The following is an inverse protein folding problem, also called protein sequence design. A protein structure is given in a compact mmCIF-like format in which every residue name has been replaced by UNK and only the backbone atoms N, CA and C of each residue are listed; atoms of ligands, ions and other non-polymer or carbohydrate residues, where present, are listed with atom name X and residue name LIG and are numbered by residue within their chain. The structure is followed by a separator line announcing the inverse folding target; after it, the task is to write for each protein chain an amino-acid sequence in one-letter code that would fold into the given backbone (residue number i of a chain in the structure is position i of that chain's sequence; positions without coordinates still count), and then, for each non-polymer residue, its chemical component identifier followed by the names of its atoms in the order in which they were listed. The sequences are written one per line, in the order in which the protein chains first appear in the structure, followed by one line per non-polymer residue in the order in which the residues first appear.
data_IF_797841274742
#
_entry.id   IF_797841274742
#
_cell.length_a   1.000
_cell.length_b   1.000
_cell.length_c   1.000
_cell.angle_alpha   90.00
_cell.angle_beta   90.00
_cell.angle_gamma   90.00
#
_symmetry.space_group_name_H-M   'P 1'
#
loop_
_entity.id
_entity.type
_entity.pdbx_description
1 polymer ?
#
# COMPACT_ATOMS: atom_id res chain seq x y z
N UNK A 1 -8.14 -6.27 -15.65
CA UNK A 1 -7.09 -5.47 -14.84
C UNK A 1 -7.25 -4.45 -13.78
N UNK A 2 -8.09 -3.56 -14.22
CA UNK A 2 -8.53 -2.71 -13.43
C UNK A 2 -9.09 -3.02 -11.95
N UNK A 3 -10.04 -4.31 -12.12
CA UNK A 3 -10.70 -4.67 -10.38
C UNK A 3 -9.76 -4.81 -9.34
N UNK A 4 -8.68 -5.53 -9.97
CA UNK A 4 -7.71 -5.88 -9.29
C UNK A 4 -6.42 -4.61 -8.40
N UNK A 5 -6.38 -3.92 -9.41
CA UNK A 5 -5.59 -2.48 -9.52
C UNK A 5 -6.64 -1.47 -8.12
N UNK A 6 -7.95 -1.21 -8.27
CA UNK A 6 -8.85 -0.83 -7.33
C UNK A 6 -8.52 -1.62 -5.86
N UNK A 7 -8.68 -2.83 -6.00
CA UNK A 7 -9.02 -3.52 -4.82
C UNK A 7 -7.89 -3.54 -4.02
N UNK A 8 -6.22 -3.29 -4.71
CA UNK A 8 -5.04 -3.19 -3.96
C UNK A 8 -4.89 -2.12 -3.36
N UNK A 9 -5.39 -1.41 -4.29
CA UNK A 9 -5.25 0.57 -3.66
C UNK A 9 -6.11 0.51 -2.65
N UNK A 10 -6.99 0.10 -2.67
CA UNK A 10 -8.10 0.19 -1.05
C UNK A 10 -7.73 -0.20 -0.23
N UNK A 11 -7.09 -1.23 -0.42
CA UNK A 11 -6.42 -2.29 0.59
C UNK A 11 -5.31 -1.70 1.39
N UNK A 12 -4.52 -1.01 0.42
CA UNK A 12 -3.51 -0.24 1.28
C UNK A 12 -4.22 1.29 2.26
N UNK A 13 -4.67 1.53 1.14
CA UNK A 13 -5.03 2.95 1.92
C UNK A 13 -5.83 2.32 3.19
N UNK A 14 -5.88 1.48 3.21
CA UNK A 14 -7.24 0.65 4.26
C UNK A 14 -5.90 0.72 5.29
N UNK A 15 -4.60 -0.36 5.03
CA UNK A 15 -3.62 -0.55 5.64
C UNK A 15 -3.09 0.62 6.32
N UNK A 16 -3.04 1.74 5.62
CA UNK A 16 -2.35 2.94 5.93
C UNK A 16 -3.38 3.89 7.04
N UNK A 17 -4.68 3.53 6.93
CA UNK A 17 -5.71 4.38 7.41
C UNK A 17 -5.65 3.62 9.02
N UNK A 18 -5.50 2.27 8.89
CA UNK A 18 -5.20 1.37 10.22
C UNK A 18 -4.45 1.89 11.12
N UNK A 19 -2.95 1.60 10.52
CA UNK A 19 -1.74 2.34 11.19
C UNK A 19 -1.66 3.36 11.77
N UNK A 20 -2.32 4.83 10.68
CA UNK A 20 -2.43 5.75 11.70
C UNK A 20 -4.12 6.00 12.68
N UNK A 21 -4.87 5.48 12.33
CA UNK A 21 -5.91 5.22 13.18
C UNK A 21 -5.93 5.66 14.68
N UNK A 22 -6.20 6.71 15.51
CA UNK A 22 -6.55 6.93 16.74
C UNK A 22 -7.03 5.84 17.53
N UNK A 23 -7.62 5.01 16.99
CA UNK A 23 -9.18 3.92 17.50
C UNK A 23 -8.16 2.80 17.38
N UNK A 24 -7.58 2.24 17.84
CA UNK A 24 -7.02 0.89 17.54
C UNK A 24 -8.35 -0.05 17.33
N UNK A 25 -8.06 -1.06 16.38
CA UNK A 25 -9.63 -2.32 16.58
C UNK A 25 -8.62 -3.34 17.27
N UNK A 26 -8.88 -3.41 18.55
CA UNK A 26 -9.19 -5.23 19.03
C UNK A 26 -9.57 -5.87 18.63
N UNK A 27 -9.03 -6.81 18.28
CA UNK A 27 -9.66 -8.83 17.92
C UNK A 27 -9.05 -9.67 18.74
N UNK A 28 -9.83 -10.01 19.80
CA UNK A 28 -9.55 -10.85 20.81
C UNK A 28 -8.23 -10.00 21.53
N UNK A 29 -7.15 -10.91 21.77
CA UNK A 29 -5.75 -10.14 22.14
C UNK A 29 -4.99 -9.49 21.33
N UNK A 30 -5.48 -9.56 20.29
CA UNK A 30 -4.79 -8.82 19.16
C UNK A 30 -5.03 -7.19 18.51
N UNK A 31 -4.10 -6.35 18.58
CA UNK A 31 -3.90 -4.70 18.47
C UNK A 31 -3.92 -5.09 16.67
N UNK A 32 -4.96 -4.62 15.91
CA UNK A 32 -5.00 -4.09 14.57
C UNK A 32 -4.64 -2.73 14.65
N UNK A 33 -4.11 -2.38 14.10
CA UNK A 33 -3.74 -1.01 14.13
C UNK A 33 -3.23 0.32 15.07
N UNK A 34 -3.46 1.99 14.68
CA UNK A 34 -3.07 2.53 15.68
C UNK A 34 -1.90 2.30 16.64
N UNK A 35 -1.19 1.63 15.77
CA UNK A 35 0.46 1.61 16.35
C UNK A 35 1.18 3.02 16.85
N UNK A 36 1.23 4.22 15.97
CA UNK A 36 1.85 5.12 16.92
C UNK A 36 0.82 5.44 17.91
N UNK A 37 -0.15 5.66 17.86
CA UNK A 37 -1.06 6.10 19.37
C UNK A 37 -0.91 5.18 20.64
N UNK A 38 -0.75 3.74 20.43
CA UNK A 38 -0.71 2.44 21.55
C UNK A 38 0.76 2.69 22.20
N UNK A 39 1.90 2.90 21.00
CA UNK A 39 2.94 2.76 21.37
C UNK A 39 3.37 3.63 22.67
N UNK A 40 4.25 2.95 23.44
CA UNK A 40 4.80 3.58 24.89
C UNK A 40 5.04 5.22 24.31
N UNK A 41 5.12 6.45 25.18
CA UNK A 41 5.55 7.25 25.17
C UNK A 41 6.75 7.59 24.65
N UNK A 42 8.11 6.92 25.03
CA UNK A 42 8.98 7.25 24.61
C UNK A 42 9.47 6.54 23.11
N UNK A 43 8.59 5.89 22.96
CA UNK A 43 8.78 4.97 21.43
C UNK A 43 7.68 5.84 20.08
N UNK A 44 6.88 6.22 20.94
CA UNK A 44 5.50 7.18 19.78
C UNK A 44 6.18 7.99 18.78
N UNK A 45 6.98 8.92 19.18
CA UNK A 45 7.69 9.54 17.64
C UNK A 45 8.47 9.03 17.01
N UNK A 46 9.45 7.75 17.61
CA UNK A 46 9.88 6.71 16.61
C UNK A 46 9.01 6.29 15.73
N UNK A 47 7.66 5.79 16.60
CA UNK A 47 6.91 5.46 15.58
C UNK A 47 5.85 6.00 14.66
N UNK A 48 5.71 6.77 15.08
CA UNK A 48 5.27 8.23 13.81
C UNK A 48 6.58 8.29 12.72
N UNK A 49 7.84 8.48 13.19
CA UNK A 49 8.54 8.72 12.12
C UNK A 49 8.38 7.54 11.04
N UNK A 50 8.71 5.95 11.64
CA UNK A 50 8.89 5.15 10.87
C UNK A 50 7.79 5.17 9.88
N UNK A 51 6.12 5.18 10.53
CA UNK A 51 5.21 4.96 10.08
C UNK A 51 5.08 5.84 8.63
N UNK A 52 5.45 6.93 9.25
CA UNK A 52 5.56 8.79 8.16
C UNK A 52 6.19 8.33 6.72
N UNK A 53 7.51 7.52 7.33
CA UNK A 53 8.79 6.63 6.09
C UNK A 53 7.81 5.72 4.91
N UNK A 54 7.29 5.40 5.84
CA UNK A 54 6.86 3.81 5.44
C UNK A 54 5.50 4.23 4.54
N UNK A 55 4.72 5.22 4.81
CA UNK A 55 3.41 5.28 3.94
C UNK A 55 3.91 6.30 2.73
N UNK A 56 5.07 7.44 2.87
CA UNK A 56 5.65 8.25 1.91
C UNK A 56 6.02 7.73 0.64
N UNK A 57 7.01 5.99 1.31
CA UNK A 57 7.61 5.54 0.18
C UNK A 57 6.77 4.95 -0.49
N UNK A 58 5.66 4.04 0.26
CA UNK A 58 4.57 3.26 -0.57
C UNK A 58 3.38 4.18 -1.48
N UNK A 59 3.22 5.29 -0.90
CA UNK A 59 2.39 5.97 -1.83
C UNK A 59 3.41 6.49 -2.47
N UNK A 60 4.75 6.94 -2.56
CA UNK A 60 5.56 7.55 -3.73
C UNK A 60 5.90 5.79 -4.73
N UNK A 61 6.11 4.80 -4.52
CA UNK A 61 6.14 3.89 -5.61
C UNK A 61 4.83 3.84 -6.17
N UNK A 62 3.57 3.90 -5.60
CA UNK A 62 2.26 3.62 -6.17
C UNK A 62 2.08 5.00 -7.30
N UNK A 63 2.43 5.79 -7.36
CA UNK A 63 2.34 6.78 -7.74
C UNK A 63 3.53 6.84 -9.20
N UNK A 64 4.70 6.50 -8.06
CA UNK A 64 5.54 6.31 -9.73
C UNK A 64 5.13 5.07 -10.50
N UNK A 65 4.63 4.21 -10.18
CA UNK A 65 3.80 2.69 -11.24
C UNK A 65 2.42 3.55 -11.87
N UNK A 66 1.91 3.78 -11.38
CA UNK A 66 0.61 4.62 -12.27
C UNK A 66 1.61 5.57 -12.61
N UNK A 67 2.59 6.65 -12.89
CA UNK A 67 2.82 6.97 -13.73
C UNK A 67 3.86 6.46 -15.01
N UNK A 68 4.35 5.55 -15.04
CA UNK A 68 4.98 4.09 -15.44
C UNK A 68 3.97 3.43 -16.40
N UNK A 69 2.91 3.19 -15.44
CA UNK A 69 2.06 2.39 -16.93
C UNK A 69 1.43 3.30 -17.34
N UNK A 70 0.72 4.82 -17.46
CA UNK A 70 0.30 5.72 -18.08
C UNK A 70 1.56 5.83 -19.37
N UNK A 71 3.25 6.09 -19.04
CA UNK A 71 3.63 6.35 -19.74
C UNK A 71 3.41 5.06 -20.92
N UNK A 72 3.23 3.74 -20.84
CA UNK A 72 3.70 2.76 -21.73
C UNK A 72 2.66 2.81 -22.08
N UNK A 73 0.83 2.84 -21.85
CA UNK A 73 -0.11 2.98 -22.46
C UNK A 73 -0.25 4.51 -23.74
N UNK A 74 0.48 5.63 -23.48
CA UNK A 74 0.52 6.17 -23.90
C UNK A 74 1.69 5.94 -24.96
N UNK A 75 2.55 5.24 -24.71
CA UNK A 75 3.87 5.03 -26.09
C UNK A 75 3.39 3.93 -26.93
N UNK A 76 1.64 3.13 -27.08
CA UNK A 76 1.30 2.58 -27.82
C UNK A 76 2.49 1.23 -27.94
N UNK A 77 4.00 0.83 -26.78
CA UNK A 77 3.87 -0.35 -27.07
C UNK A 77 3.16 -1.37 -27.26
N UNK A 78 3.41 -2.55 -28.08
CA UNK A 78 2.76 -3.59 -28.26
C UNK A 78 2.23 -4.37 -26.89
N UNK A 79 1.19 -4.98 -26.14
CA UNK A 79 1.01 -5.84 -24.95
C UNK A 79 1.85 -7.03 -25.24
N UNK A 80 2.75 -6.97 -24.22
CA UNK A 80 3.48 -8.02 -24.18
C UNK A 80 2.71 -9.54 -24.43
N UNK A 81 3.10 -9.74 -25.25
CA UNK A 81 2.43 -11.36 -26.11
C UNK A 81 2.08 -12.36 -25.04
N UNK A 82 0.83 -12.39 -24.86
CA UNK A 82 0.70 -13.85 -23.83
C UNK A 82 1.58 -14.32 -24.54
N UNK A 83 1.87 -15.31 -23.34
CA UNK A 83 2.96 -16.49 -23.41
C UNK A 83 1.60 -17.24 -23.56
N UNK A 84 1.40 -18.22 -24.56
CA UNK A 84 0.84 -18.84 -25.09
C UNK A 84 1.61 -20.04 -23.94
N UNK A 85 0.49 -20.62 -23.46
CA UNK A 85 1.26 -21.91 -21.74
C UNK A 85 1.29 -22.59 -23.11
N UNK A 86 2.76 -22.88 -23.29
CA UNK A 86 3.30 -24.33 -24.04
C UNK A 86 2.97 -25.25 -23.16
N UNK A 87 1.85 -25.88 -23.86
CA UNK A 87 1.48 -27.69 -23.23
C UNK A 87 2.48 -28.21 -23.94
N UNK A 88 3.31 -28.36 -23.74
CA UNK A 88 3.99 -30.03 -23.93
C UNK A 88 4.30 -30.90 -22.94
#
# INVERSE_FOLDING_TARGET
MKAKALLVAALSFAAIALYWSPIPLKLGDYILGGYPWVAPEGSRTAMMVLGGFLSAIFLGLTALMFYLSSQAEASGNPEPEEVEDLSW
#
